data_IF_942030350393
#
_entry.id   IF_942030350393
#
_cell.length_a   1.000
_cell.length_b   1.000
_cell.length_c   1.000
_cell.angle_alpha   90.00
_cell.angle_beta   90.00
_cell.angle_gamma   90.00
#
_symmetry.space_group_name_H-M   'P 1'
#
loop_
_entity.id
_entity.type
_entity.pdbx_description
1 polymer ?
#
# COMPACT_ATOMS: atom_id res chain seq x y z
N UNK A 1 -22.54 18.51 -39.57
CA UNK A 1 -21.67 16.69 -39.48
C UNK A 1 -22.51 16.49 -38.77
N UNK A 2 -23.38 15.15 -39.45
CA UNK A 2 -24.25 14.63 -38.39
C UNK A 2 -23.66 13.40 -37.35
N UNK A 3 -24.33 13.24 -36.27
CA UNK A 3 -23.32 11.89 -35.48
C UNK A 3 -23.63 10.58 -35.66
N UNK A 4 -24.79 10.63 -36.99
CA UNK A 4 -24.50 9.19 -37.05
C UNK A 4 -23.61 8.74 -38.31
N UNK A 5 -22.94 9.58 -38.75
CA UNK A 5 -21.89 9.08 -39.73
C UNK A 5 -20.55 8.62 -39.14
N UNK A 6 -20.33 8.78 -37.79
CA UNK A 6 -19.26 9.03 -36.85
C UNK A 6 -19.34 7.22 -36.45
N UNK A 7 -20.89 7.17 -35.94
CA UNK A 7 -21.01 5.76 -35.51
C UNK A 7 -20.48 4.03 -36.45
N UNK A 8 -21.03 4.32 -37.97
CA UNK A 8 -20.84 3.98 -38.55
C UNK A 8 -19.31 3.99 -39.09
N UNK A 9 -18.45 5.04 -39.02
CA UNK A 9 -17.22 5.02 -39.21
C UNK A 9 -16.44 3.69 -38.26
N UNK A 10 -16.65 4.45 -36.80
CA UNK A 10 -15.97 3.43 -35.68
C UNK A 10 -16.25 1.96 -35.52
N UNK A 11 -17.59 1.65 -36.28
CA UNK A 11 -18.04 -0.04 -36.00
C UNK A 11 -16.64 -0.48 -37.65
N UNK A 12 -17.11 0.06 -38.64
CA UNK A 12 -15.83 -0.17 -39.54
C UNK A 12 -14.55 -0.49 -39.36
N UNK A 13 -13.76 0.45 -38.71
CA UNK A 13 -12.52 -0.02 -38.03
C UNK A 13 -12.46 -0.70 -36.97
N UNK A 14 -13.51 -0.98 -36.48
CA UNK A 14 -13.54 -2.45 -35.42
C UNK A 14 -13.41 -3.58 -35.78
N UNK A 15 -14.36 -3.52 -36.92
CA UNK A 15 -14.34 -4.68 -37.96
C UNK A 15 -13.22 -5.30 -38.96
N UNK A 16 -12.47 -4.03 -39.22
CA UNK A 16 -11.27 -4.30 -39.90
C UNK A 16 -9.93 -4.32 -38.96
N UNK A 17 -9.87 -3.91 -37.60
CA UNK A 17 -9.12 -4.45 -36.60
C UNK A 17 -9.36 -5.55 -36.27
N UNK A 18 -10.25 -6.52 -36.21
CA UNK A 18 -10.76 -8.21 -36.17
C UNK A 18 -10.11 -9.07 -37.05
N UNK A 19 -10.22 -8.32 -38.37
CA UNK A 19 -9.54 -9.49 -39.47
C UNK A 19 -8.14 -9.28 -39.89
N UNK A 20 -7.78 -7.85 -39.45
CA UNK A 20 -6.43 -7.75 -39.50
C UNK A 20 -5.24 -8.17 -38.37
N UNK A 21 -5.87 -7.82 -36.88
CA UNK A 21 -5.20 -7.97 -36.31
C UNK A 21 -5.22 -9.36 -35.84
N UNK A 22 -4.30 -10.52 -36.26
CA UNK A 22 -4.19 -11.86 -35.40
C UNK A 22 -3.50 -11.89 -34.57
N UNK A 23 -3.98 -12.47 -33.66
CA UNK A 23 -4.06 -12.58 -31.94
C UNK A 23 -2.91 -13.56 -32.36
N UNK A 24 -1.41 -13.22 -32.27
CA UNK A 24 -0.75 -14.33 -32.10
C UNK A 24 -0.42 -15.14 -30.69
N UNK A 25 -1.39 -15.87 -30.89
CA UNK A 25 -1.00 -16.99 -29.40
C UNK A 25 0.41 -17.42 -29.36
N UNK A 26 1.10 -16.78 -28.29
CA UNK A 26 2.42 -17.23 -27.87
C UNK A 26 2.09 -18.41 -27.29
N UNK A 27 2.87 -19.50 -28.00
CA UNK A 27 3.25 -20.22 -27.61
C UNK A 27 4.61 -20.66 -26.84
N UNK A 28 4.59 -20.72 -25.72
CA UNK A 28 5.55 -20.69 -24.54
C UNK A 28 5.46 -22.77 -24.73
N UNK A 29 5.78 -23.72 -25.20
CA UNK A 29 5.83 -24.99 -24.78
C UNK A 29 6.53 -25.32 -23.78
N UNK A 30 7.46 -24.82 -22.58
CA UNK A 30 7.96 -25.01 -21.88
C UNK A 30 7.54 -24.68 -20.77
N UNK A 31 6.42 -24.39 -20.40
CA UNK A 31 6.11 -24.45 -19.21
C UNK A 31 5.68 -25.98 -18.30
N UNK A 32 6.21 -26.24 -17.68
CA UNK A 32 6.26 -27.57 -16.41
C UNK A 32 5.11 -26.79 -15.68
N UNK A 33 3.99 -27.87 -15.50
CA UNK A 33 3.17 -27.41 -14.33
C UNK A 33 3.71 -27.11 -12.57
N UNK A 34 3.57 -25.63 -12.75
CA UNK A 34 4.01 -25.33 -11.36
C UNK A 34 2.66 -25.54 -10.49
N UNK A 35 3.07 -26.56 -9.53
CA UNK A 35 2.59 -27.20 -8.73
C UNK A 35 1.90 -26.17 -7.72
N UNK A 36 0.50 -25.70 -7.24
CA UNK A 36 0.20 -25.10 -6.35
C UNK A 36 0.65 -25.03 -5.19
N UNK A 37 1.33 -26.28 -5.00
CA UNK A 37 1.23 -27.53 -3.21
C UNK A 37 3.13 -26.19 -3.20
N UNK A 38 3.98 -26.10 -4.26
CA UNK A 38 5.06 -25.73 -3.53
C UNK A 38 5.05 -24.24 -3.15
N UNK A 39 4.07 -22.80 -3.37
CA UNK A 39 3.75 -22.00 -3.07
C UNK A 39 3.39 -21.69 -1.77
N UNK A 40 2.35 -23.01 -1.53
CA UNK A 40 1.76 -23.18 -0.13
C UNK A 40 2.77 -23.25 0.98
N UNK A 41 3.79 -24.44 0.77
CA UNK A 41 4.77 -24.95 1.38
C UNK A 41 5.93 -23.52 1.61
N UNK A 42 5.98 -22.68 0.72
CA UNK A 42 6.78 -21.52 0.86
C UNK A 42 5.91 -20.76 1.62
N UNK A 43 4.38 -20.26 1.53
CA UNK A 43 4.04 -19.30 2.59
C UNK A 43 4.10 -19.85 4.12
N UNK A 44 4.08 -21.29 4.05
CA UNK A 44 3.94 -21.96 5.69
C UNK A 44 4.95 -21.70 6.17
N UNK A 45 6.46 -21.93 5.56
CA UNK A 45 7.52 -21.47 5.59
C UNK A 45 8.10 -20.17 6.64
N UNK A 46 7.08 -19.14 5.65
CA UNK A 46 7.22 -17.94 5.93
C UNK A 46 6.79 -17.26 6.90
N UNK A 47 5.57 -18.12 7.10
CA UNK A 47 4.73 -17.95 8.59
C UNK A 47 5.65 -18.43 9.95
N UNK A 48 6.14 -19.67 9.83
CA UNK A 48 6.82 -20.04 10.86
C UNK A 48 8.19 -18.77 11.31
N UNK A 49 8.34 -18.57 10.60
CA UNK A 49 9.90 -17.50 10.64
C UNK A 49 9.55 -15.98 11.30
N UNK A 50 7.70 -15.61 11.09
CA UNK A 50 7.44 -13.84 11.64
C UNK A 50 7.32 -14.20 12.93
N UNK A 51 7.84 -13.82 14.09
CA UNK A 51 7.74 -13.90 15.79
C UNK A 51 6.36 -14.13 16.13
N UNK A 52 6.27 -13.98 16.97
CA UNK A 52 4.86 -14.77 17.54
C UNK A 52 4.19 -13.20 17.88
N UNK A 53 2.66 -12.46 17.61
CA UNK A 53 2.28 -11.23 17.73
C UNK A 53 2.15 -11.08 19.42
N UNK A 54 2.79 -9.76 19.84
CA UNK A 54 2.91 -9.60 21.05
C UNK A 54 1.97 -9.80 22.08
N UNK A 55 1.94 -10.84 22.99
CA UNK A 55 0.95 -10.49 23.97
C UNK A 55 0.92 -9.61 24.83
N UNK A 56 1.88 -8.87 25.00
CA UNK A 56 2.19 -7.63 25.90
C UNK A 56 1.24 -6.89 25.64
N UNK A 57 -0.02 -6.14 26.47
CA UNK A 57 -0.44 -4.91 26.23
C UNK A 57 0.55 -3.93 26.19
N UNK A 58 0.56 -3.04 24.93
CA UNK A 58 1.08 -1.57 24.90
C UNK A 58 0.41 -0.56 26.14
N UNK A 59 1.28 0.34 26.70
CA UNK A 59 0.92 1.61 27.43
C UNK A 59 1.76 2.62 26.31
N UNK A 60 0.70 3.39 25.87
CA UNK A 60 1.05 4.45 25.11
C UNK A 60 1.83 5.35 25.78
N UNK A 61 2.30 6.00 27.33
CA UNK A 61 3.01 6.58 28.16
C UNK A 61 4.49 6.07 28.24
N UNK A 62 4.28 4.62 28.27
CA UNK A 62 5.39 3.75 28.72
C UNK A 62 6.63 3.36 27.31
N UNK A 63 5.48 2.82 26.52
CA UNK A 63 5.85 2.30 25.42
C UNK A 63 5.99 2.62 24.26
N UNK A 64 5.35 4.24 23.85
CA UNK A 64 4.67 4.84 22.65
C UNK A 64 5.18 5.98 23.24
N UNK A 65 5.24 6.95 23.62
CA UNK A 65 5.43 8.24 23.84
C UNK A 65 7.11 9.04 23.46
N UNK A 66 8.00 8.02 24.36
CA UNK A 66 9.37 7.80 24.57
C UNK A 66 9.74 8.22 22.73
N UNK A 67 9.22 7.25 22.21
CA UNK A 67 9.36 7.21 21.00
C UNK A 67 9.54 8.30 20.03
N UNK A 68 8.21 8.92 20.26
CA UNK A 68 7.91 9.94 19.76
C UNK A 68 8.62 11.20 20.00
N UNK A 69 8.93 11.33 21.66
CA UNK A 69 9.60 12.36 21.79
C UNK A 69 10.89 12.26 21.32
N UNK A 70 11.92 11.27 21.43
CA UNK A 70 13.27 10.93 21.37
C UNK A 70 13.26 10.88 19.58
N UNK A 71 12.11 11.12 18.71
CA UNK A 71 12.21 10.86 16.85
C UNK A 71 11.79 11.85 15.99
N UNK A 72 10.67 12.15 17.23
CA UNK A 72 9.44 12.19 15.75
C UNK A 72 9.32 13.97 16.17
N UNK A 73 8.76 14.04 17.95
CA UNK A 73 8.87 15.41 18.14
C UNK A 73 8.93 16.64 17.79
N UNK A 74 10.81 16.60 17.44
CA UNK A 74 11.50 17.74 17.44
C UNK A 74 11.33 18.24 15.70
N UNK A 75 10.74 17.35 14.77
CA UNK A 75 10.24 17.58 13.28
C UNK A 75 8.44 17.68 13.24
N UNK A 76 7.63 17.25 13.76
CA UNK A 76 6.25 16.92 14.18
C UNK A 76 5.98 16.89 15.20
N UNK A 77 6.20 18.31 16.27
CA UNK A 77 5.70 18.69 17.55
C UNK A 77 5.57 19.95 17.34
N UNK A 78 5.37 20.79 18.21
CA UNK A 78 4.62 22.35 18.07
C UNK A 78 5.99 22.99 17.94
N UNK A 79 7.12 22.84 18.15
CA UNK A 79 8.05 23.80 18.39
C UNK A 79 8.83 24.22 17.15
N UNK A 80 8.68 23.44 15.86
CA UNK A 80 9.30 23.38 14.67
C UNK A 80 8.05 23.43 13.41
N UNK A 81 7.65 23.67 12.53
CA UNK A 81 6.70 23.80 11.57
C UNK A 81 6.23 22.41 11.00
N UNK A 82 5.61 21.64 11.62
CA UNK A 82 5.89 20.21 11.21
C UNK A 82 5.46 19.96 9.54
N UNK A 83 6.42 18.89 9.20
CA UNK A 83 6.77 18.37 7.30
C UNK A 83 5.11 17.96 7.49
N UNK A 84 4.65 18.10 6.11
CA UNK A 84 3.28 17.52 5.54
C UNK A 84 1.99 18.18 6.74
N UNK A 85 2.41 19.20 7.41
CA UNK A 85 1.33 19.64 8.53
C UNK A 85 1.04 18.68 9.45
N UNK A 86 1.61 17.61 9.63
CA UNK A 86 1.45 16.46 10.36
C UNK A 86 2.11 16.44 11.94
N UNK A 87 0.98 16.19 12.84
CA UNK A 87 2.05 16.41 14.22
C UNK A 87 1.45 15.02 14.99
N UNK A 88 2.22 14.71 15.79
CA UNK A 88 2.42 13.17 16.46
C UNK A 88 2.15 13.49 18.65
N UNK A 89 2.02 14.88 18.73
CA UNK A 89 2.63 15.33 20.20
C UNK A 89 1.34 15.25 20.60
N UNK A 90 -0.13 15.28 20.34
CA UNK A 90 -1.15 15.18 20.59
C UNK A 90 -1.59 13.91 19.85
N UNK A 91 -2.56 13.25 20.76
CA UNK A 91 -3.27 12.24 20.52
C UNK A 91 -4.49 12.60 19.15
N UNK A 92 -5.09 14.05 19.24
CA UNK A 92 -6.04 14.39 18.19
C UNK A 92 -5.26 15.01 16.85
N UNK A 93 -4.16 15.72 17.36
CA UNK A 93 -3.42 16.09 16.12
C UNK A 93 -2.67 14.67 15.46
N UNK A 94 -2.40 13.68 15.65
CA UNK A 94 -1.88 12.59 15.08
C UNK A 94 -3.31 11.68 14.63
N UNK A 95 -4.18 11.42 15.09
CA UNK A 95 -5.52 11.23 14.56
C UNK A 95 -6.05 11.74 12.93
N UNK A 96 -5.92 13.19 13.17
CA UNK A 96 -6.67 14.07 12.14
C UNK A 96 -5.70 14.17 11.19
N UNK A 97 -4.08 14.08 11.20
CA UNK A 97 -3.32 13.92 10.15
C UNK A 97 -2.48 14.94 9.51
N UNK A 98 -2.01 14.72 8.47
CA UNK A 98 -1.55 15.87 7.77
C UNK A 98 -1.95 16.43 6.02
N UNK A 99 -1.16 17.30 5.58
CA UNK A 99 -1.43 17.39 4.09
C UNK A 99 -1.37 16.35 3.15
N UNK A 100 -0.94 14.54 3.82
CA UNK A 100 -1.50 13.81 3.02
C UNK A 100 -2.41 12.43 3.48
N UNK A 101 -2.97 13.59 4.56
CA UNK A 101 -4.46 13.03 4.48
C UNK A 101 -4.01 11.89 5.86
N UNK A 102 -5.15 11.27 6.35
CA UNK A 102 -4.99 10.50 7.87
C UNK A 102 -3.60 9.80 7.85
N UNK A 103 -2.90 9.38 8.74
CA UNK A 103 -1.73 8.49 8.99
C UNK A 103 -2.32 7.41 10.01
N UNK A 104 -3.06 7.25 10.60
CA UNK A 104 -3.14 6.26 11.51
C UNK A 104 -4.54 6.60 11.74
N UNK A 105 -4.80 4.37 11.15
CA UNK A 105 -6.39 4.29 11.20
C UNK A 105 -6.42 3.18 12.51
N UNK A 106 -7.10 3.83 13.57
CA UNK A 106 -7.11 2.95 15.27
C UNK A 106 -7.90 1.67 15.20
N UNK A 107 -6.59 0.55 15.55
CA UNK A 107 -7.06 -0.81 15.42
C UNK A 107 -6.75 -1.40 14.06
N UNK A 108 -6.35 -0.42 13.23
CA UNK A 108 -5.84 -1.15 11.58
C UNK A 108 -4.07 -0.49 11.33
N UNK A 109 -3.24 -0.97 12.09
CA UNK A 109 -1.81 -0.63 12.20
C UNK A 109 -1.74 -1.29 10.74
N UNK A 110 -2.21 -2.26 9.90
CA UNK A 110 -1.42 -2.64 8.65
C UNK A 110 -2.23 -1.49 7.60
N UNK A 111 -3.08 -1.16 8.11
CA UNK A 111 -3.76 -0.48 7.08
C UNK A 111 -3.72 1.48 6.90
N UNK A 112 -2.57 1.50 8.58
CA UNK A 112 -2.30 2.71 8.55
C UNK A 112 -1.11 3.24 8.11
N UNK A 113 -1.31 4.41 7.37
CA UNK A 113 0.36 4.95 6.20
C UNK A 113 1.43 5.25 7.40
N UNK A 114 1.18 5.77 8.91
CA UNK A 114 2.42 5.83 9.98
C UNK A 114 3.12 4.77 9.86
N UNK A 115 2.41 3.28 9.50
CA UNK A 115 3.21 2.14 9.55
C UNK A 115 4.24 1.53 8.84
N UNK A 116 3.89 2.02 7.56
CA UNK A 116 4.16 2.09 6.21
C UNK A 116 5.85 2.58 6.32
N UNK A 117 5.65 3.95 6.46
CA UNK A 117 6.64 5.14 6.74
C UNK A 117 7.98 4.97 7.49
N UNK A 118 7.20 4.45 8.74
CA UNK A 118 8.30 4.15 9.97
C UNK A 118 8.77 2.50 9.63
N UNK A 119 8.14 1.62 8.74
CA UNK A 119 9.16 0.24 8.26
C UNK A 119 9.51 0.09 7.11
N UNK A 120 9.94 1.41 6.41
CA UNK A 120 10.93 1.54 5.44
C UNK A 120 11.98 1.04 5.32
N UNK A 121 12.96 -0.05 5.50
CA UNK A 121 14.06 -0.06 5.71
C UNK A 121 14.48 1.03 4.27
N UNK A 122 14.80 2.44 4.55
CA UNK A 122 16.09 2.58 3.13
C UNK A 122 17.37 2.01 3.10
N UNK A 123 17.57 1.61 1.59
CA UNK A 123 18.91 1.44 1.70
C UNK A 123 19.79 2.03 1.68
#
# INVERSE_FOLDING_TARGET
MSPRKNFFIMLKYIITFMLVGGFAASQNANAEPVEIDDLKAQMASLATKLPSAAKKTVSYKKDIKPLFEKSCINCHGPKKRPKGKFRVDTRELALKGGSEGVAIIPGKSDKSPLTYYISYKGG
#
